data_IF_926261889988
#
_entry.id   IF_926261889988
#
_cell.length_a   1.000
_cell.length_b   1.000
_cell.length_c   1.000
_cell.angle_alpha   90.00
_cell.angle_beta   90.00
_cell.angle_gamma   90.00
#
_symmetry.space_group_name_H-M   'P 1'
#
loop_
_entity.id
_entity.type
_entity.pdbx_description
1 polymer ?
#
# COMPACT_ATOMS: atom_id res chain seq x y z
N UNK A 1 9.53 14.96 -4.57
CA UNK A 1 9.22 14.00 -4.09
C UNK A 1 10.84 13.41 -3.41
N UNK A 2 10.00 13.11 -1.95
CA UNK A 2 11.39 12.43 -1.18
C UNK A 2 11.28 11.05 -1.71
N UNK A 3 12.41 10.75 -2.66
CA UNK A 3 12.45 9.11 -2.61
C UNK A 3 13.34 8.26 -1.59
N UNK A 4 13.39 7.35 -1.73
CA UNK A 4 14.44 6.20 -0.41
C UNK A 4 15.61 7.43 -0.45
N UNK A 5 16.67 7.27 -2.29
CA UNK A 5 17.57 7.92 -2.84
C UNK A 5 17.51 8.95 -1.94
N UNK A 6 17.12 10.26 -1.79
CA UNK A 6 17.10 11.39 -0.75
C UNK A 6 17.31 11.40 0.78
N UNK A 7 17.54 10.25 0.84
CA UNK A 7 17.89 9.86 2.62
C UNK A 7 19.89 9.27 2.33
N UNK A 8 19.90 9.23 0.76
CA UNK A 8 21.68 8.52 1.36
C UNK A 8 22.60 9.80 1.02
N UNK A 9 23.31 9.91 1.76
CA UNK A 9 24.66 11.01 1.58
C UNK A 9 25.88 9.67 1.41
N UNK A 10 26.49 10.23 0.45
CA UNK A 10 28.05 9.16 0.27
C UNK A 10 27.60 8.14 0.07
N UNK A 11 28.16 7.12 1.47
CA UNK A 11 27.46 6.03 1.31
C UNK A 11 27.13 4.97 2.45
N UNK A 12 26.11 6.29 3.15
CA UNK A 12 25.24 5.81 4.25
C UNK A 12 24.05 6.23 4.36
N UNK A 13 23.16 6.52 4.90
CA UNK A 13 21.97 6.58 5.59
C UNK A 13 21.81 7.66 6.74
N UNK A 14 22.13 9.30 6.49
CA UNK A 14 22.42 9.86 8.08
C UNK A 14 21.48 9.86 8.33
N UNK A 15 20.13 10.12 8.02
CA UNK A 15 19.04 10.21 8.94
C UNK A 15 18.42 9.33 9.97
N UNK A 16 19.72 7.95 9.57
CA UNK A 16 19.20 6.87 10.39
C UNK A 16 20.58 7.21 11.47
N UNK A 17 20.85 7.23 12.55
CA UNK A 17 21.46 7.25 13.69
C UNK A 17 21.56 6.07 14.65
N UNK A 18 22.57 5.38 15.03
CA UNK A 18 23.05 4.42 15.86
C UNK A 18 23.46 4.57 16.81
N UNK A 19 23.76 4.49 18.00
CA UNK A 19 24.61 4.94 18.90
C UNK A 19 25.23 3.51 19.85
N UNK A 20 26.63 3.25 19.39
CA UNK A 20 27.17 2.19 19.80
C UNK A 20 27.54 2.02 21.39
N UNK A 21 27.88 0.48 22.19
CA UNK A 21 28.37 0.98 23.28
C UNK A 21 29.91 1.31 23.81
N UNK A 22 30.84 0.87 23.08
CA UNK A 22 31.60 0.44 23.60
C UNK A 22 32.91 0.23 21.91
N UNK A 23 33.43 1.50 22.12
CA UNK A 23 33.83 2.99 22.28
C UNK A 23 31.98 3.55 21.94
N UNK A 24 31.78 4.38 22.25
CA UNK A 24 30.74 5.39 22.29
C UNK A 24 31.12 5.81 21.23
N UNK A 25 30.26 5.82 19.61
CA UNK A 25 30.05 6.95 18.79
C UNK A 25 28.72 6.41 18.16
N UNK A 26 28.32 7.61 17.06
CA UNK A 26 27.18 7.82 16.35
C UNK A 26 27.88 6.67 14.97
N UNK A 27 27.18 6.04 14.50
CA UNK A 27 27.42 5.29 13.34
C UNK A 27 25.62 5.39 12.84
N UNK A 28 26.04 4.98 11.37
CA UNK A 28 24.78 4.80 10.58
C UNK A 28 24.86 4.07 9.32
N UNK A 29 23.48 3.27 8.93
CA UNK A 29 23.84 2.42 7.88
C UNK A 29 24.07 2.68 6.98
N UNK A 30 25.13 1.35 6.33
CA UNK A 30 26.21 1.27 5.26
C UNK A 30 25.51 1.42 3.75
N UNK A 31 25.45 2.28 2.84
CA UNK A 31 24.97 1.83 1.47
C UNK A 31 26.42 1.48 1.01
N UNK A 32 25.70 0.06 -0.02
CA UNK A 32 26.64 0.15 -1.24
C UNK A 32 25.65 0.63 -2.72
N UNK A 33 26.75 0.43 -3.85
CA UNK A 33 25.35 0.45 -4.69
C UNK A 33 26.02 -0.90 -5.92
N UNK A 34 24.90 -2.24 -6.31
CA UNK A 34 25.04 -2.57 -6.91
C UNK A 34 23.93 -2.75 -8.42
N UNK A 35 25.28 -2.64 -9.04
CA UNK A 35 24.35 -2.90 -10.53
C UNK A 35 23.60 -0.96 -10.79
N UNK A 36 24.14 -0.17 -10.34
CA UNK A 36 23.38 0.99 -10.52
C UNK A 36 22.38 1.35 -8.50
N UNK A 37 22.02 0.19 -8.41
CA UNK A 37 20.92 0.03 -7.38
C UNK A 37 21.68 0.48 -5.72
N UNK A 38 21.07 1.65 -5.38
CA UNK A 38 21.60 1.36 -3.37
C UNK A 38 21.04 0.21 -2.80
N UNK A 39 21.60 -0.26 -2.26
CA UNK A 39 21.79 -1.05 -1.25
C UNK A 39 22.18 -1.47 0.39
N UNK A 40 21.82 -1.86 0.99
CA UNK A 40 21.91 -1.65 2.69
C UNK A 40 22.58 -3.37 2.62
N UNK A 41 23.38 -3.78 3.51
CA UNK A 41 23.99 -5.21 3.57
C UNK A 41 23.24 -5.57 5.28
N UNK A 42 22.44 -6.49 4.98
CA UNK A 42 21.56 -7.10 6.43
C UNK A 42 22.43 -8.28 6.51
N UNK A 43 23.32 -8.17 8.15
CA UNK A 43 24.03 -8.88 8.76
C UNK A 43 23.41 -10.31 9.07
N UNK A 44 21.96 -10.36 9.34
CA UNK A 44 20.82 -11.83 9.64
C UNK A 44 20.14 -12.29 8.59
N UNK A 45 20.36 -11.56 7.15
CA UNK A 45 19.76 -12.00 5.81
C UNK A 45 21.42 -12.69 5.00
N UNK A 46 22.45 -12.41 5.63
CA UNK A 46 23.69 -13.41 4.65
C UNK A 46 23.22 -14.47 3.94
N UNK A 47 22.65 -15.66 4.29
CA UNK A 47 22.24 -16.58 4.02
C UNK A 47 20.91 -16.80 3.15
N UNK A 48 20.19 -15.61 2.80
CA UNK A 48 19.25 -15.30 2.03
C UNK A 48 19.56 -15.87 0.52
N UNK A 49 18.80 -15.93 -0.07
CA UNK A 49 18.87 -15.96 -1.86
C UNK A 49 19.47 -14.29 -2.27
N UNK A 50 19.01 -13.21 -1.95
CA UNK A 50 19.64 -11.85 -2.05
C UNK A 50 21.35 -11.57 -1.44
N UNK A 51 21.62 -12.64 -0.71
CA UNK A 51 22.59 -12.92 -0.09
C UNK A 51 23.21 -11.48 1.09
N UNK A 52 22.12 -11.19 1.70
CA UNK A 52 21.96 -10.12 2.87
C UNK A 52 22.04 -8.58 2.01
N UNK A 53 22.02 -8.68 0.98
CA UNK A 53 21.85 -7.16 0.37
C UNK A 53 20.43 -6.84 -0.66
N UNK A 54 19.62 -5.85 0.33
CA UNK A 54 18.59 -5.62 0.22
C UNK A 54 18.38 -4.24 -0.62
N UNK A 55 17.66 -3.64 -1.36
CA UNK A 55 17.52 -2.10 -1.83
C UNK A 55 17.39 -1.29 -0.67
N UNK A 56 18.02 0.10 -0.95
CA UNK A 56 17.85 1.45 -0.03
C UNK A 56 16.03 1.14 0.23
N UNK A 57 15.47 1.25 -0.60
CA UNK A 57 13.89 1.41 -0.36
C UNK A 57 13.40 0.45 0.35
N UNK A 58 13.56 -0.84 -0.19
CA UNK A 58 12.92 -2.18 0.48
C UNK A 58 13.31 -2.10 2.32
N UNK A 59 14.74 -1.66 2.52
CA UNK A 59 15.04 -1.37 3.73
C UNK A 59 14.44 -0.71 4.61
N UNK A 60 13.81 0.29 3.71
CA UNK A 60 13.38 1.46 4.70
C UNK A 60 11.99 1.39 4.95
N UNK A 61 11.26 0.50 3.86
CA UNK A 61 9.53 0.01 3.97
C UNK A 61 9.59 -0.84 4.98
N UNK A 62 11.13 -2.02 5.47
CA UNK A 62 10.75 -2.93 6.83
C UNK A 62 11.02 -1.82 7.78
N UNK A 63 11.89 -0.90 8.02
CA UNK A 63 11.93 0.12 8.90
C UNK A 63 10.73 0.79 9.38
N UNK A 64 9.95 1.01 7.97
CA UNK A 64 8.90 1.82 8.75
C UNK A 64 7.78 0.90 9.00
N UNK A 65 7.93 -0.46 8.55
CA UNK A 65 6.54 -1.75 9.33
C UNK A 65 7.34 -2.25 10.07
N UNK A 66 8.33 -1.41 11.24
CA UNK A 66 9.01 -1.75 12.29
C UNK A 66 9.30 -3.62 12.33
N UNK A 67 9.97 -3.62 11.41
CA UNK A 67 9.68 -5.42 11.42
C UNK A 67 11.33 -5.95 12.69
N UNK A 68 10.92 -6.76 13.11
CA UNK A 68 11.68 -7.26 13.94
C UNK A 68 13.14 -8.21 13.18
N UNK A 69 13.81 -7.99 13.94
CA UNK A 69 15.61 -8.63 13.57
C UNK A 69 15.88 -7.60 12.89
N UNK A 70 15.61 -6.75 12.49
CA UNK A 70 16.47 -5.90 11.11
C UNK A 70 17.38 -5.49 11.76
N UNK A 71 18.79 -6.15 10.83
CA UNK A 71 20.00 -6.13 11.55
C UNK A 71 20.71 -5.37 10.56
N UNK A 72 21.60 -4.04 10.15
CA UNK A 72 22.48 -3.61 9.31
C UNK A 72 23.28 -3.72 9.54
N UNK A 73 24.49 -3.62 8.74
CA UNK A 73 25.87 -3.17 8.88
C UNK A 73 26.17 -1.57 8.72
N UNK A 74 27.13 -0.97 9.42
CA UNK A 74 27.77 0.22 9.75
C UNK A 74 29.28 0.09 10.19
N UNK A 75 29.36 1.36 9.89
CA UNK A 75 30.90 1.71 9.86
C UNK A 75 31.63 2.14 11.36
N UNK A 76 32.33 2.25 11.86
CA UNK A 76 32.65 3.25 12.79
C UNK A 76 33.94 3.97 12.09
N UNK A 77 34.39 5.08 13.44
CA UNK A 77 34.99 5.93 12.87
C UNK A 77 36.66 5.20 12.67
N UNK A 78 36.91 4.33 13.27
CA UNK A 78 38.23 3.11 12.51
C UNK A 78 38.04 2.96 11.67
N UNK A 79 37.06 2.80 10.53
CA UNK A 79 36.65 1.86 9.78
C UNK A 79 36.42 0.60 9.77
N UNK A 80 36.56 0.10 10.96
CA UNK A 80 35.66 -1.45 11.33
C UNK A 80 34.08 -1.99 11.21
N UNK A 81 33.98 -2.62 10.58
CA UNK A 81 32.86 -3.19 10.75
C UNK A 81 31.86 -3.15 11.85
N UNK A 82 31.02 -2.95 12.11
CA UNK A 82 29.94 -2.98 13.29
C UNK A 82 28.37 -3.68 12.72
N UNK A 83 27.60 -4.04 13.75
CA UNK A 83 26.34 -4.71 13.44
C UNK A 83 25.56 -3.25 14.20
N UNK A 84 24.29 -2.78 13.35
CA UNK A 84 23.40 -2.37 14.12
C UNK A 84 22.14 -2.80 13.62
N UNK A 85 21.25 -3.09 15.36
CA UNK A 85 19.84 -3.50 15.39
C UNK A 85 18.80 -2.74 15.88
N UNK A 86 17.75 -2.30 15.04
CA UNK A 86 16.27 -1.72 15.06
C UNK A 86 15.69 -2.45 16.43
N UNK A 87 15.52 -3.38 16.77
CA UNK A 87 14.93 -3.74 17.88
C UNK A 87 15.46 -3.29 19.06
N UNK A 88 16.13 -2.32 19.26
CA UNK A 88 16.95 -1.36 20.38
C UNK A 88 16.70 0.20 19.81
N UNK A 89 15.13 0.56 20.51
CA UNK A 89 14.80 1.73 20.04
C UNK A 89 15.32 2.68 20.81
N UNK A 90 16.24 2.52 22.22
CA UNK A 90 16.81 3.45 23.01
C UNK A 90 18.18 3.70 22.02
N UNK A 91 18.45 3.09 21.25
CA UNK A 91 19.82 3.66 20.34
C UNK A 91 19.87 4.20 19.13
N UNK A 92 18.53 4.18 18.70
CA UNK A 92 18.34 4.34 17.02
C UNK A 92 17.53 5.67 17.10
N UNK A 93 18.09 6.92 16.25
CA UNK A 93 17.50 8.00 16.53
C UNK A 93 17.32 8.31 15.10
N UNK A 94 15.94 8.28 14.38
CA UNK A 94 15.41 8.75 12.80
C UNK A 94 15.22 10.46 13.06
N UNK A 95 15.57 11.09 11.87
CA UNK A 95 15.49 12.51 11.58
C UNK A 95 14.31 12.87 11.27
N UNK A 96 13.81 13.65 11.65
CA UNK A 96 12.19 14.33 11.59
C UNK A 96 11.26 14.24 10.11
N UNK A 97 12.72 13.94 8.92
CA UNK A 97 12.03 14.00 7.82
C UNK A 97 11.93 12.95 7.05
N UNK A 98 12.99 12.37 7.95
CA UNK A 98 12.71 10.57 7.57
C UNK A 98 11.71 9.98 8.54
N UNK A 99 11.46 10.10 9.80
CA UNK A 99 10.32 10.16 10.08
C UNK A 99 8.82 10.19 9.43
N UNK A 100 8.69 11.41 9.02
CA UNK A 100 7.63 11.82 8.24
C UNK A 100 7.23 10.90 7.10
N UNK A 101 8.37 10.56 6.26
CA UNK A 101 8.53 9.87 5.15
C UNK A 101 8.39 8.38 5.33
N UNK A 102 8.87 7.72 6.43
CA UNK A 102 8.63 6.42 6.86
C UNK A 102 7.18 6.15 7.24
N UNK A 103 6.58 7.47 8.27
CA UNK A 103 5.24 6.70 8.65
C UNK A 103 4.32 7.29 7.07
N UNK A 104 4.87 7.71 6.52
CA UNK A 104 3.75 7.49 4.61
C UNK A 104 3.83 6.23 3.63
N UNK A 105 4.82 5.41 4.38
CA UNK A 105 5.14 4.19 3.91
C UNK A 105 4.56 3.09 4.87
N UNK A 106 4.41 3.29 5.93
CA UNK A 106 3.39 2.00 7.01
C UNK A 106 2.57 2.29 6.67
N UNK A 107 2.09 2.28 4.95
CA UNK A 107 0.87 2.07 4.78
C UNK A 107 0.40 0.47 5.40
N UNK A 108 -1.16 0.21 5.62
CA UNK A 108 -0.54 -0.75 6.60
C UNK A 108 -1.66 -1.95 5.84
N UNK A 109 -1.24 -3.62 5.54
CA UNK A 109 -1.27 -4.63 4.80
C UNK A 109 -2.65 -5.21 5.57
N UNK A 110 -3.64 -4.43 6.77
CA UNK A 110 -5.01 -4.94 6.67
C UNK A 110 -5.25 -3.87 7.43
N UNK A 111 -6.94 -4.20 7.54
CA UNK A 111 -7.86 -3.18 8.13
C UNK A 111 -8.64 -2.02 6.64
N UNK A 112 -9.40 -1.57 7.44
CA UNK A 112 -10.45 -1.08 6.22
C UNK A 112 -9.70 -0.46 5.12
N UNK A 113 -8.81 0.49 5.12
CA UNK A 113 -8.29 1.14 4.37
C UNK A 113 -7.34 0.13 3.12
N UNK A 114 -6.92 -0.44 3.96
CA UNK A 114 -6.08 -1.53 3.05
C UNK A 114 -7.22 -2.70 2.15
N UNK A 115 -8.24 -3.02 2.56
CA UNK A 115 -9.64 -4.03 2.25
C UNK A 115 -10.13 -3.00 0.96
N UNK A 116 -10.79 -1.30 1.71
CA UNK A 116 -10.67 -0.50 0.00
C UNK A 116 -9.90 -0.85 -0.74
N UNK A 117 -8.38 -0.65 -0.86
CA UNK A 117 -7.55 -0.54 -1.76
C UNK A 117 -7.54 -1.83 -2.68
N UNK A 118 -7.66 -3.37 -1.73
CA UNK A 118 -7.74 -4.25 -2.03
C UNK A 118 -8.74 -4.79 -3.27
N UNK A 119 -9.94 -4.35 -2.51
CA UNK A 119 -11.04 -4.81 -3.39
C UNK A 119 -11.12 -3.46 -4.78
N UNK A 120 -10.74 -2.50 -4.83
CA UNK A 120 -10.53 -1.50 -5.87
C UNK A 120 -9.40 -2.11 -6.82
N UNK A 121 -8.54 -2.40 -6.70
CA UNK A 121 -7.24 -3.28 -7.13
C UNK A 121 -7.62 -4.24 -8.11
N UNK A 122 -8.76 -4.86 -7.87
CA UNK A 122 -9.48 -6.14 -8.09
C UNK A 122 -10.73 -5.89 -9.35
N UNK A 123 -10.96 -4.30 -9.62
CA UNK A 123 -11.95 -4.01 -11.22
C UNK A 123 -11.35 -3.75 -11.96
N UNK A 124 -10.67 -5.09 -12.69
CA UNK A 124 -10.21 -4.68 -14.08
C UNK A 124 -11.10 -4.52 -15.25
N UNK A 125 -11.38 -3.92 -16.12
CA UNK A 125 -10.14 -3.35 -16.76
C UNK A 125 -10.66 -1.60 -15.91
N UNK A 126 -10.86 -1.01 -15.16
CA UNK A 126 -10.56 0.28 -14.61
C UNK A 126 -9.61 0.69 -13.85
N UNK A 127 -9.23 -0.65 -13.15
CA UNK A 127 -7.55 -0.49 -11.88
C UNK A 127 -7.31 -2.24 -11.54
N UNK A 128 -6.01 -2.04 -11.42
CA UNK A 128 -4.80 -3.00 -11.58
C UNK A 128 -4.29 -2.90 -10.49
N UNK A 129 -3.84 -3.97 -9.39
CA UNK A 129 -3.25 -3.77 -8.30
C UNK A 129 -1.71 -3.73 -9.51
N UNK A 130 -0.95 -2.70 -8.13
CA UNK A 130 0.50 -3.02 -7.94
C UNK A 130 0.88 -2.72 -6.96
N UNK A 131 2.56 -2.87 -6.63
CA UNK A 131 3.55 -2.13 -5.86
C UNK A 131 4.11 -1.14 -6.31
N UNK A 132 3.66 -0.18 -5.64
CA UNK A 132 4.23 1.26 -5.74
C UNK A 132 4.89 1.33 -4.69
N UNK A 133 6.41 1.97 -4.56
CA UNK A 133 7.23 2.48 -3.16
C UNK A 133 7.12 1.11 -2.08
N UNK A 134 7.03 -0.18 -2.77
CA UNK A 134 7.30 -1.34 -1.13
C UNK A 134 5.28 -1.11 -1.11
N UNK A 135 4.32 -0.09 -1.28
CA UNK A 135 2.74 -0.44 -1.04
C UNK A 135 1.90 -0.98 -2.09
N UNK A 136 1.01 -1.91 -1.76
CA UNK A 136 0.46 -2.24 -2.62
C UNK A 136 -0.76 -1.53 -2.90
N UNK A 137 -0.84 -1.08 -4.18
CA UNK A 137 -2.13 0.11 -4.26
C UNK A 137 -2.67 -0.10 -5.66
N UNK A 138 -4.21 0.27 -5.74
CA UNK A 138 -4.82 0.13 -7.06
C UNK A 138 -4.45 1.45 -8.05
N UNK A 139 -4.26 1.08 -9.17
CA UNK A 139 -4.28 2.20 -10.12
C UNK A 139 -5.00 2.21 -10.88
N UNK A 140 -5.61 3.39 -11.57
CA UNK A 140 -6.67 3.49 -12.40
C UNK A 140 -5.92 3.95 -13.53
N UNK A 141 -6.31 2.33 -14.52
CA UNK A 141 -5.96 2.53 -15.61
C UNK A 141 -6.52 4.24 -16.80
N UNK A 142 -7.13 4.46 -16.55
CA UNK A 142 -7.84 6.22 -16.97
C UNK A 142 -7.02 6.96 -16.98
N UNK A 143 -6.29 6.96 -15.83
CA UNK A 143 -5.48 8.27 -15.70
C UNK A 143 -4.05 8.16 -14.88
N UNK A 144 -3.40 6.78 -14.31
CA UNK A 144 -2.91 6.71 -14.02
C UNK A 144 -2.98 7.18 -12.22
N UNK A 145 -3.78 7.68 -11.58
CA UNK A 145 -4.44 7.63 -10.15
C UNK A 145 -3.84 6.93 -9.44
N UNK A 146 -2.99 6.99 -8.12
CA UNK A 146 -2.92 5.87 -7.49
C UNK A 146 -3.51 5.89 -6.33
N UNK A 147 -4.40 4.40 -5.58
CA UNK A 147 -5.24 4.47 -4.26
C UNK A 147 -4.47 3.91 -3.69
N UNK A 148 -3.71 4.37 -2.07
CA UNK A 148 -3.13 3.52 -1.13
C UNK A 148 -3.57 3.66 -0.19
N UNK A 149 -3.51 2.76 0.74
CA UNK A 149 -3.87 2.74 1.64
C UNK A 149 -3.53 3.58 2.87
N UNK A 150 -4.35 4.07 3.87
CA UNK A 150 -3.18 4.74 5.31
C UNK A 150 -3.29 3.93 6.25
N UNK A 151 -2.62 4.38 7.80
CA UNK A 151 -2.90 3.78 8.84
C UNK A 151 -3.78 4.29 9.75
N UNK A 152 -4.76 3.30 9.94
CA UNK A 152 -6.00 3.81 10.69
C UNK A 152 -5.94 3.47 12.26
N UNK A 153 -4.89 2.82 12.36
CA UNK A 153 -4.59 1.69 14.03
C UNK A 153 -4.70 2.83 14.95
N UNK A 154 -4.39 4.23 14.81
CA UNK A 154 -4.74 5.50 16.17
C UNK A 154 -5.67 6.34 16.12
N UNK A 155 -6.98 5.97 15.15
CA UNK A 155 -8.27 6.29 14.94
C UNK A 155 -8.93 6.08 16.08
N UNK A 156 -9.85 6.77 16.45
CA UNK A 156 -10.99 6.63 17.23
C UNK A 156 -11.86 5.17 16.56
N UNK A 157 -12.03 5.41 15.46
CA UNK A 157 -12.71 4.83 14.24
C UNK A 157 -11.92 4.30 13.06
N UNK A 158 -11.54 2.96 12.77
CA UNK A 158 -11.39 2.92 10.94
C UNK A 158 -12.00 2.91 10.37
N UNK A 159 -12.12 3.83 9.14
CA UNK A 159 -13.31 4.85 8.35
C UNK A 159 -13.10 4.14 7.01
N UNK A 160 -12.10 3.42 6.91
CA UNK A 160 -11.63 2.88 5.15
C UNK A 160 -11.63 4.33 4.32
N UNK A 161 -10.51 4.96 5.21
CA UNK A 161 -9.89 5.89 4.61
C UNK A 161 -8.71 6.04 3.25
N UNK A 162 -8.59 6.13 2.46
CA UNK A 162 -7.32 5.91 1.72
C UNK A 162 -6.52 7.73 1.32
N UNK A 163 -5.37 7.10 0.74
CA UNK A 163 -4.39 8.26 -0.30
C UNK A 163 -4.74 8.08 -1.26
N UNK A 164 -5.34 9.35 -1.68
CA UNK A 164 -5.29 9.45 -3.60
C UNK A 164 -4.15 9.95 -3.72
N UNK A 165 -3.36 9.65 -4.87
CA UNK A 165 -2.17 10.53 -5.34
C UNK A 165 -2.55 10.54 -7.23
N UNK A 166 -3.29 11.50 -7.39
CA UNK A 166 -3.92 12.06 -8.46
C UNK A 166 -3.08 12.01 -9.62
N UNK A 167 -3.35 11.43 -10.66
CA UNK A 167 -2.59 10.73 -11.56
C UNK A 167 -0.98 10.63 -11.41
N UNK A 168 -0.60 9.69 -10.30
CA UNK A 168 0.30 9.26 -9.71
C UNK A 168 0.86 10.54 -8.90
N UNK A 169 0.51 11.42 -9.16
CA UNK A 169 1.42 12.93 -8.62
C UNK A 169 1.38 12.71 -7.02
N UNK A 170 2.16 12.57 -6.64
CA UNK A 170 2.59 12.89 -4.87
C UNK A 170 2.33 14.35 -4.32
N UNK A 171 2.73 15.59 -5.52
CA UNK A 171 2.47 16.59 -4.56
C UNK A 171 0.55 17.20 -5.07
N UNK A 172 0.32 15.85 -5.49
CA UNK A 172 -1.45 16.12 -5.63
C UNK A 172 -1.52 15.28 -4.92
N UNK A 173 -1.65 14.79 -3.48
CA UNK A 173 -2.15 14.01 -2.42
C UNK A 173 -3.23 14.16 -1.89
N UNK A 174 -4.52 13.61 -1.40
CA UNK A 174 -5.76 13.49 -1.04
C UNK A 174 -5.85 12.70 0.09
N UNK A 175 -6.31 12.72 1.69
CA UNK A 175 -7.25 11.70 2.06
C UNK A 175 -8.54 11.78 1.68
N UNK A 176 -9.36 10.75 1.39
CA UNK A 176 -10.68 10.90 1.05
C UNK A 176 -11.28 9.72 1.63
N UNK A 177 -12.41 9.70 1.80
CA UNK A 177 -13.46 7.94 2.34
C UNK A 177 -13.15 7.17 0.98
N UNK A 178 -12.96 5.95 1.44
CA UNK A 178 -12.66 4.89 0.37
C UNK A 178 -14.08 4.77 -0.36
N UNK A 179 -15.21 4.72 -0.05
CA UNK A 179 -16.30 4.69 0.11
C UNK A 179 -16.77 5.76 -1.44
N UNK A 180 -16.14 6.80 -1.09
CA UNK A 180 -16.52 7.79 -1.67
C UNK A 180 -15.98 7.41 -3.36
N UNK A 181 -14.93 6.95 -3.31
CA UNK A 181 -13.95 6.54 -4.37
C UNK A 181 -14.69 5.08 -5.10
N UNK A 182 -14.70 4.39 -4.08
CA UNK A 182 -15.47 3.15 -4.29
C UNK A 182 -16.50 3.00 -5.66
N UNK A 183 -17.51 4.64 -4.80
CA UNK A 183 -18.81 4.74 -5.47
C UNK A 183 -19.01 4.94 -6.91
N UNK A 184 -17.51 6.04 -7.27
CA UNK A 184 -17.61 6.22 -8.65
C UNK A 184 -16.68 4.89 -9.46
N UNK A 185 -15.77 4.29 -8.70
CA UNK A 185 -15.35 3.24 -9.48
C UNK A 185 -16.50 2.32 -9.50
N UNK A 186 -17.33 1.64 -8.75
CA UNK A 186 -18.12 0.78 -9.21
C UNK A 186 -19.28 0.88 -10.18
N UNK A 187 -19.80 2.18 -10.35
CA UNK A 187 -21.08 2.88 -11.23
C UNK A 187 -20.09 2.49 -12.51
N UNK A 188 -18.89 2.91 -12.80
CA UNK A 188 -18.09 3.00 -14.15
C UNK A 188 -18.03 1.69 -14.37
N UNK A 189 -17.30 0.78 -13.45
CA UNK A 189 -17.17 -0.44 -13.65
C UNK A 189 -18.30 -1.60 -14.10
N UNK A 190 -19.67 -1.42 -13.57
CA UNK A 190 -21.03 -1.69 -14.22
C UNK A 190 -21.44 -2.04 -15.44
N UNK A 191 -21.31 -0.20 -15.71
CA UNK A 191 -21.78 0.34 -16.59
C UNK A 191 -20.69 -0.28 -18.32
N UNK A 192 -19.64 -0.24 -17.78
CA UNK A 192 -18.52 -1.18 -18.50
C UNK A 192 -18.91 -2.47 -18.84
N UNK A 193 -19.04 -2.99 -18.23
CA UNK A 193 -19.74 -4.57 -18.09
C UNK A 193 -20.63 -4.86 -18.60
N UNK A 194 -21.87 -3.59 -18.33
CA UNK A 194 -23.21 -3.75 -18.55
C UNK A 194 -23.55 -3.11 -20.18
N UNK A 195 -22.97 -3.68 -20.73
CA UNK A 195 -22.83 -2.73 -22.50
C UNK A 195 -24.27 -3.57 -22.71
N UNK A 196 -24.99 -2.52 -23.39
CA UNK A 196 -26.51 -3.30 -23.71
C UNK A 196 -27.45 -3.89 -22.78
N UNK A 197 -27.33 -3.56 -21.45
CA UNK A 197 -28.05 -3.66 -20.56
C UNK A 197 -29.45 -2.55 -20.26
N UNK A 198 -30.43 -2.49 -19.94
CA UNK A 198 -31.07 -1.69 -19.44
C UNK A 198 -30.68 -1.18 -17.92
N UNK A 199 -31.64 -0.04 -17.91
CA UNK A 199 -31.24 1.17 -16.55
C UNK A 199 -31.29 0.12 -15.05
N UNK A 200 -32.75 -1.19 -15.64
CA UNK A 200 -33.16 -1.73 -14.27
C UNK A 200 -31.93 -2.70 -13.69
N UNK A 201 -31.21 -3.54 -14.54
CA UNK A 201 -30.12 -4.34 -14.61
C UNK A 201 -28.83 -3.58 -13.84
N UNK A 202 -28.49 -2.38 -14.98
CA UNK A 202 -27.38 -1.89 -14.22
C UNK A 202 -27.64 -1.60 -12.76
N UNK A 203 -29.24 -1.22 -12.14
CA UNK A 203 -29.01 -0.66 -10.32
C UNK A 203 -29.05 -2.29 -10.20
N UNK A 204 -29.44 -3.41 -10.58
CA UNK A 204 -29.38 -4.58 -9.66
C UNK A 204 -27.96 -5.25 -9.41
N UNK A 205 -27.21 -4.96 -10.54
CA UNK A 205 -25.96 -5.36 -10.60
C UNK A 205 -25.21 -3.94 -9.78
N UNK A 206 -25.05 -2.92 -9.71
CA UNK A 206 -24.65 -1.80 -8.88
C UNK A 206 -24.92 -2.29 -6.97
N UNK A 207 -26.12 -2.91 -6.77
CA UNK A 207 -27.01 -3.24 -5.99
C UNK A 207 -25.92 -4.23 -5.28
N UNK A 208 -25.75 -5.51 -5.67
CA UNK A 208 -24.87 -6.75 -5.75
C UNK A 208 -23.63 -6.12 -5.32
N UNK A 209 -23.28 -5.03 -6.24
CA UNK A 209 -21.80 -4.51 -5.94
C UNK A 209 -21.59 -3.34 -4.68
N UNK A 210 -22.59 -2.98 -3.83
CA UNK A 210 -22.54 -2.18 -3.01
C UNK A 210 -22.66 -3.48 -1.54
N UNK A 211 -23.36 -4.50 -1.96
CA UNK A 211 -23.49 -5.39 -0.75
C UNK A 211 -22.41 -6.31 -0.71
N UNK A 212 -21.64 -6.28 -1.72
CA UNK A 212 -20.33 -7.24 -1.77
C UNK A 212 -19.26 -6.09 -1.35
N UNK A 213 -18.98 -5.04 -2.25
CA UNK A 213 -17.90 -4.08 -1.02
C UNK A 213 -17.80 -3.91 0.36
N UNK A 214 -19.50 -3.58 1.01
CA UNK A 214 -19.43 -3.79 2.30
C UNK A 214 -19.42 -4.72 3.17
N UNK A 215 -19.38 -6.01 2.44
CA UNK A 215 -18.90 -7.14 2.99
C UNK A 215 -17.65 -7.74 3.13
N UNK A 216 -16.92 -7.39 2.39
CA UNK A 216 -15.27 -7.18 1.92
C UNK A 216 -14.39 -6.19 2.84
N UNK A 217 -15.01 -5.28 2.85
CA UNK A 217 -14.64 -4.02 3.22
C UNK A 217 -15.18 -3.41 4.69
N UNK A 218 -15.91 -3.45 4.90
CA UNK A 218 -16.93 -3.07 6.24
C UNK A 218 -17.54 -1.75 6.11
N UNK A 219 -17.43 -1.27 4.40
CA UNK A 219 -17.74 -0.20 4.72
C UNK A 219 -18.82 0.29 3.44
N UNK A 220 -19.64 1.52 3.68
CA UNK A 220 -20.48 1.39 2.88
C UNK A 220 -20.07 2.69 1.70
N UNK A 221 -20.86 2.43 0.26
CA UNK A 221 -20.63 3.67 -0.49
C UNK A 221 -22.25 4.28 -0.41
N UNK A 222 -21.64 5.65 -1.23
CA UNK A 222 -22.61 6.41 -1.75
C UNK A 222 -23.64 6.23 -2.84
N UNK A 223 -24.76 5.15 -2.47
CA UNK A 223 -25.85 5.45 -3.70
C UNK A 223 -27.16 5.50 -2.62
N UNK A 224 -27.56 6.60 -2.59
CA UNK A 224 -28.86 7.27 -1.77
C UNK A 224 -29.97 7.09 -2.78
N UNK A 225 -30.05 6.55 -4.15
CA UNK A 225 -31.18 6.33 -5.02
C UNK A 225 -31.67 4.47 -5.33
N UNK A 226 -30.43 3.73 -4.58
CA UNK A 226 -30.39 2.55 -5.17
C UNK A 226 -31.49 1.30 -4.04
N UNK A 227 -32.30 1.24 -4.50
CA UNK A 227 -32.95 0.40 -4.17
C UNK A 227 -32.55 -1.39 -3.86
N UNK A 228 -33.07 -1.95 -3.10
CA UNK A 228 -32.85 -3.32 -3.26
C UNK A 228 -33.42 -3.92 -4.04
N UNK A 229 -33.11 -4.56 -5.46
CA UNK A 229 -33.61 -5.14 -6.62
C UNK A 229 -35.03 -6.10 -6.00
N UNK A 230 -35.90 -6.35 -7.24
CA UNK A 230 -37.15 -7.18 -6.66
C UNK A 230 -36.63 -8.49 -6.72
N UNK A 231 -37.35 -9.73 -5.72
CA UNK A 231 -36.84 -10.68 -5.74
C UNK A 231 -37.17 -12.17 -6.46
N UNK A 232 -37.43 -11.40 -8.09
CA UNK A 232 -37.15 -12.38 -9.42
C UNK A 232 -36.45 -11.53 -10.40
N UNK A 233 -35.35 -10.25 -10.12
CA UNK A 233 -34.75 -9.81 -10.26
C UNK A 233 -33.55 -10.33 -9.65
N UNK A 234 -33.51 -10.61 -8.15
CA UNK A 234 -32.42 -11.33 -7.45
C UNK A 234 -32.07 -12.77 -8.04
N UNK A 235 -32.97 -13.66 -8.38
CA UNK A 235 -33.06 -14.13 -9.76
C UNK A 235 -32.11 -14.24 -10.60
N UNK A 236 -32.23 -13.23 -11.79
CA UNK A 236 -31.90 -13.15 -12.68
C UNK A 236 -30.52 -12.50 -12.56
N UNK A 237 -30.06 -11.72 -11.55
CA UNK A 237 -28.86 -11.40 -11.04
C UNK A 237 -27.93 -12.83 -11.18
N UNK A 238 -28.69 -13.94 -10.18
CA UNK A 238 -28.19 -14.84 -10.46
C UNK A 238 -27.79 -15.44 -11.35
N UNK A 239 -28.69 -15.60 -12.46
CA UNK A 239 -28.68 -15.86 -13.74
C UNK A 239 -27.46 -15.26 -14.82
N UNK A 240 -27.30 -13.93 -14.70
CA UNK A 240 -26.26 -12.56 -15.12
C UNK A 240 -24.91 -13.04 -14.31
N UNK A 241 -25.00 -13.76 -13.08
CA UNK A 241 -23.53 -14.59 -12.41
C UNK A 241 -23.20 -15.50 -13.21
N UNK A 242 -24.13 -16.01 -14.62
CA UNK A 242 -23.30 -16.79 -15.60
C UNK A 242 -22.65 -16.33 -16.65
N UNK A 243 -23.66 -15.02 -16.52
CA UNK A 243 -23.02 -14.06 -17.58
C UNK A 243 -21.10 -13.41 -17.06
N UNK A 244 -21.48 -13.01 -15.90
CA UNK A 244 -20.90 -12.64 -14.69
C UNK A 244 -19.71 -13.82 -14.35
N UNK A 245 -19.70 -14.82 -14.94
CA UNK A 245 -18.64 -16.03 -14.27
C UNK A 245 -17.64 -15.66 -15.21
N UNK A 246 -17.19 -14.51 -16.13
CA UNK A 246 -15.97 -14.25 -16.48
C UNK A 246 -15.28 -12.89 -15.92
N UNK A 247 -16.35 -12.41 -15.18
CA UNK A 247 -15.93 -11.05 -14.00
C UNK A 247 -15.77 -11.07 -12.74
N UNK A 248 -16.28 -12.21 -12.23
CA UNK A 248 -15.71 -13.27 -11.04
C UNK A 248 -14.71 -13.65 -11.04
N UNK A 249 -14.04 -14.19 -12.20
CA UNK A 249 -12.95 -15.17 -12.11
C UNK A 249 -11.33 -13.83 -11.59
N UNK A 250 -11.60 -12.84 -11.69
CA UNK A 250 -10.25 -11.91 -11.03
C UNK A 250 -10.65 -11.30 -9.73
N UNK A 251 -11.80 -11.56 -9.17
CA UNK A 251 -12.18 -11.17 -7.23
C UNK A 251 -11.77 -12.14 -6.66
N UNK A 252 -11.99 -13.52 -7.61
CA UNK A 252 -11.60 -14.84 -6.45
C UNK A 252 -9.96 -15.25 -6.26
N UNK A 253 -8.79 -14.85 -6.58
CA UNK A 253 -8.02 -14.66 -6.02
C UNK A 253 -7.46 -14.53 -4.98
N UNK A 254 -6.66 -15.41 -3.71
CA UNK A 254 -6.91 -14.79 -2.21
C UNK A 254 -5.89 -13.42 -2.22
#
# INVERSE_FOLDING_TARGET
MTRAEDFIDDSGLPDITYRTDAPEEVVHPRVTRRDGVAMVYLHNERYTPHGGFVPVATFLQRLARREPNLAATAYRANGRQTTISFNKADRVTLSPRLQAWLSSLAAPCEGRSAAVVGFLANLMPLYVGEECDGLWCARSLQDGTLILPVDESEWDEERGTVRVLWQGDVARASEVDGGDIATLALERYVRLHGVGADEEAIAAELWFMAEHFRFKTGCDIYLPQLDAPPGALARLGRQAREIGQGILVNLLSP
#
